data_IF_603011745634
#
_entry.id   IF_603011745634
#
_cell.length_a   1.000
_cell.length_b   1.000
_cell.length_c   1.000
_cell.angle_alpha   90.00
_cell.angle_beta   90.00
_cell.angle_gamma   90.00
#
_symmetry.space_group_name_H-M   'P 1'
#
loop_
_entity.id
_entity.type
_entity.pdbx_description
1 polymer ?
#
# COMPACT_ATOMS: atom_id res chain seq x y z
N UNK A 1 -43.46 11.30 35.63
CA UNK A 1 -42.60 11.93 35.46
C UNK A 1 -41.32 11.17 35.31
N UNK A 2 -40.66 10.79 34.39
CA UNK A 2 -39.50 9.87 34.20
C UNK A 2 -38.49 10.66 33.50
N UNK A 3 -37.48 10.47 34.18
CA UNK A 3 -35.81 11.07 33.59
C UNK A 3 -34.72 9.96 33.45
N UNK A 4 -34.35 9.95 32.81
CA UNK A 4 -33.57 8.74 31.50
C UNK A 4 -31.87 9.33 31.89
N UNK A 5 -31.34 7.80 31.95
CA UNK A 5 -29.95 7.43 32.32
C UNK A 5 -29.18 8.22 31.39
N UNK A 6 -28.02 8.69 31.76
CA UNK A 6 -25.99 8.44 31.24
C UNK A 6 -26.02 8.51 30.01
N UNK A 7 -24.78 9.29 29.73
CA UNK A 7 -23.75 9.12 28.76
C UNK A 7 -21.91 9.57 29.24
N UNK A 8 -21.06 9.02 29.80
CA UNK A 8 -19.51 9.23 29.77
C UNK A 8 -18.73 8.47 29.63
N UNK A 9 -19.07 7.63 28.63
CA UNK A 9 -18.15 6.31 28.30
C UNK A 9 -17.23 6.59 26.58
N UNK A 10 -17.53 8.32 26.31
CA UNK A 10 -17.02 8.37 24.74
C UNK A 10 -15.21 8.77 24.62
N UNK A 11 -14.92 9.30 25.58
CA UNK A 11 -13.18 9.78 25.93
C UNK A 11 -12.43 9.36 25.86
N UNK A 12 -12.64 7.89 26.81
CA UNK A 12 -11.57 7.40 26.95
C UNK A 12 -11.01 5.92 25.96
N UNK A 13 -11.68 5.75 24.75
CA UNK A 13 -11.33 4.93 23.54
C UNK A 13 -10.42 4.96 22.98
N UNK A 14 -10.62 6.91 22.62
CA UNK A 14 -10.31 7.45 21.95
C UNK A 14 -8.56 7.80 22.42
N UNK A 15 -8.28 8.20 22.94
CA UNK A 15 -6.57 7.88 23.96
C UNK A 15 -5.81 6.88 24.06
N UNK A 16 -6.28 5.63 24.07
CA UNK A 16 -6.05 4.30 23.93
C UNK A 16 -5.93 3.87 23.08
N UNK A 17 -6.28 3.90 21.52
CA UNK A 17 -6.58 4.04 20.02
C UNK A 17 -4.86 4.36 19.88
N UNK A 18 -4.85 5.66 19.99
CA UNK A 18 -3.37 6.52 19.97
C UNK A 18 -2.03 6.38 20.61
N UNK A 19 -2.36 5.80 21.89
CA UNK A 19 -1.47 5.18 22.67
C UNK A 19 -0.58 3.89 21.76
N UNK A 20 -1.51 3.39 21.51
CA UNK A 20 -1.31 1.59 20.52
C UNK A 20 -0.54 2.27 19.40
N UNK A 21 -1.06 2.89 18.68
CA UNK A 21 -0.34 3.52 17.32
C UNK A 21 1.07 4.38 17.63
N UNK A 22 1.48 4.40 18.83
CA UNK A 22 2.23 5.06 19.42
C UNK A 22 3.50 3.99 20.03
N UNK A 23 2.98 2.70 20.30
CA UNK A 23 3.75 1.64 21.01
C UNK A 23 3.68 0.63 19.49
N UNK A 24 3.14 1.03 18.61
CA UNK A 24 3.56 0.30 17.18
C UNK A 24 4.92 1.14 16.26
N UNK A 25 4.70 2.12 16.20
CA UNK A 25 5.82 2.98 15.84
C UNK A 25 7.58 2.78 16.43
N UNK A 26 7.13 1.98 17.46
CA UNK A 26 8.80 1.68 18.01
C UNK A 26 9.06 -0.06 17.41
N UNK A 27 8.73 -0.47 16.74
CA UNK A 27 8.53 -1.49 15.68
C UNK A 27 8.85 -1.43 14.33
N UNK A 28 8.42 0.17 13.80
CA UNK A 28 8.93 0.76 12.15
C UNK A 28 10.03 1.75 12.68
N UNK A 29 10.80 1.66 14.04
CA UNK A 29 12.02 2.15 14.45
C UNK A 29 13.01 0.78 13.97
N UNK A 30 12.97 -0.23 13.94
CA UNK A 30 13.66 -1.30 13.81
C UNK A 30 13.84 -1.33 11.99
N UNK A 31 12.32 -1.32 11.41
CA UNK A 31 12.59 -1.11 10.05
C UNK A 31 12.84 -0.30 9.02
N UNK A 32 12.92 1.27 9.95
CA UNK A 32 14.26 2.49 9.28
C UNK A 32 15.37 2.31 9.59
N UNK A 33 15.98 1.88 10.45
CA UNK A 33 17.26 1.24 10.75
C UNK A 33 17.92 0.52 9.46
N UNK A 34 17.21 -0.53 9.56
CA UNK A 34 17.65 -1.41 8.20
C UNK A 34 17.08 -0.75 6.92
N UNK A 35 16.43 0.02 6.73
CA UNK A 35 16.03 0.86 5.65
C UNK A 35 17.18 2.23 5.20
N UNK A 36 17.84 2.58 6.11
CA UNK A 36 19.10 3.91 6.30
C UNK A 36 20.30 3.12 6.01
N UNK A 37 20.81 1.42 6.52
CA UNK A 37 21.89 1.25 5.35
C UNK A 37 21.72 1.01 4.25
N UNK A 38 20.13 0.62 3.65
CA UNK A 38 20.02 0.74 2.14
C UNK A 38 19.95 1.64 1.59
N UNK A 39 19.78 3.06 2.24
CA UNK A 39 19.89 4.60 1.23
C UNK A 39 21.10 4.70 1.08
N UNK A 40 21.95 4.73 2.00
CA UNK A 40 23.32 5.07 1.55
C UNK A 40 24.01 4.59 0.51
N UNK A 41 23.22 3.37 -0.36
CA UNK A 41 23.93 2.80 -1.59
C UNK A 41 23.42 3.31 -2.81
N UNK A 42 21.85 3.41 -2.66
CA UNK A 42 21.23 4.55 -3.39
C UNK A 42 21.12 5.55 -4.20
N UNK A 43 22.15 6.46 -3.78
CA UNK A 43 22.53 8.05 -4.36
C UNK A 43 23.08 8.32 -5.75
N UNK A 44 23.90 6.48 -6.06
CA UNK A 44 24.50 7.04 -7.44
C UNK A 44 23.75 6.37 -8.84
N UNK A 45 22.31 6.64 -9.05
CA UNK A 45 21.97 6.42 -10.16
C UNK A 45 20.69 7.51 -10.78
N UNK A 46 21.17 8.09 -11.55
CA UNK A 46 19.93 9.35 -12.08
C UNK A 46 19.11 8.29 -12.32
N UNK A 47 17.80 9.54 -11.99
CA UNK A 47 15.86 9.40 -12.66
C UNK A 47 16.54 9.73 -13.93
N UNK A 48 15.98 8.68 -15.08
CA UNK A 48 15.68 9.50 -16.34
C UNK A 48 13.81 10.03 -16.54
N UNK A 49 14.21 10.52 -17.30
CA UNK A 49 12.60 11.32 -17.57
C UNK A 49 11.71 10.75 -18.37
N UNK A 50 10.86 9.88 -18.26
CA UNK A 50 9.90 8.98 -19.00
C UNK A 50 9.06 7.85 -18.80
N UNK A 51 9.12 7.89 -17.09
CA UNK A 51 8.83 6.66 -16.55
C UNK A 51 7.17 6.22 -16.40
N UNK A 52 7.47 5.58 -16.93
CA UNK A 52 6.56 4.15 -18.00
C UNK A 52 6.91 3.17 -17.47
N UNK A 53 7.47 2.11 -16.16
CA UNK A 53 7.09 0.70 -16.11
C UNK A 53 6.50 -0.02 -17.03
N UNK A 54 6.97 -1.10 -17.89
CA UNK A 54 5.99 -0.98 -18.99
C UNK A 54 5.11 -2.17 -18.45
N UNK A 55 5.70 -2.56 -16.68
CA UNK A 55 4.60 -3.26 -16.10
C UNK A 55 3.07 -2.78 -15.90
N UNK A 56 3.33 -1.64 -15.31
CA UNK A 56 2.35 -0.67 -14.24
C UNK A 56 0.61 -1.02 -15.29
N UNK A 57 0.94 -0.20 -16.41
CA UNK A 57 -0.08 -0.26 -17.12
C UNK A 57 -1.02 -2.01 -17.13
N UNK A 58 -0.61 -2.70 -17.38
CA UNK A 58 -1.16 -4.22 -17.36
C UNK A 58 -1.22 -4.94 -15.72
N UNK A 59 -0.22 -4.25 -14.97
CA UNK A 59 -0.36 -4.87 -13.44
C UNK A 59 -1.96 -3.75 -13.29
N UNK A 60 -1.82 -2.59 -13.57
CA UNK A 60 -3.25 -1.99 -13.00
C UNK A 60 -4.46 -2.64 -13.67
N UNK A 61 -4.47 -2.79 -15.30
CA UNK A 61 -5.74 -3.70 -15.58
C UNK A 61 -5.73 -4.69 -15.28
N UNK A 62 -5.01 -5.89 -14.84
CA UNK A 62 -5.62 -6.82 -14.41
C UNK A 62 -5.54 -7.19 -12.78
N UNK A 63 -6.00 -6.16 -12.37
CA UNK A 63 -5.72 -6.12 -10.32
C UNK A 63 -4.84 -6.00 -10.05
N UNK A 64 -3.67 -6.41 -10.24
CA UNK A 64 -2.28 -6.64 -9.81
C UNK A 64 -2.24 -5.64 -8.84
N UNK A 65 -2.11 -4.61 -9.43
CA UNK A 65 -1.91 -3.19 -8.52
C UNK A 65 -2.43 -2.66 -8.19
N UNK A 66 -3.92 -2.76 -7.54
CA UNK A 66 -4.84 -2.56 -6.32
C UNK A 66 -4.58 -3.62 -5.65
N UNK A 67 -4.34 -4.60 -6.23
CA UNK A 67 -4.57 -5.94 -5.13
C UNK A 67 -3.09 -5.74 -3.92
N UNK A 68 -2.26 -4.82 -4.60
CA UNK A 68 -1.42 -4.52 -3.99
C UNK A 68 -1.30 -3.33 -2.61
N UNK A 69 -2.15 -2.65 -3.43
CA UNK A 69 -2.56 -1.41 -2.87
C UNK A 69 -3.35 -1.70 -1.71
N UNK A 70 -3.69 -2.30 -1.75
CA UNK A 70 -5.25 -2.68 -0.67
C UNK A 70 -4.47 -3.76 0.35
N UNK A 71 -3.49 -4.69 -0.19
CA UNK A 71 -2.67 -5.78 0.47
C UNK A 71 -1.76 -4.68 1.73
N UNK A 72 -0.95 -3.95 1.14
CA UNK A 72 -0.11 -3.04 2.42
C UNK A 72 -1.38 -2.07 3.12
N UNK A 73 -2.48 -1.89 2.90
CA UNK A 73 -3.23 -1.31 3.96
C UNK A 73 -4.08 -1.77 4.68
N UNK A 74 -3.90 -3.54 4.50
CA UNK A 74 -4.46 -4.77 5.79
C UNK A 74 -3.84 -4.81 6.78
N UNK A 75 -2.44 -3.81 7.23
CA UNK A 75 -1.71 -4.07 7.98
C UNK A 75 -2.53 -2.31 9.00
N UNK A 76 -2.47 -1.88 8.41
CA UNK A 76 -3.09 -0.27 9.64
C UNK A 76 -2.98 1.04 7.92
N UNK A 77 -2.95 1.85 8.48
CA UNK A 77 -3.05 3.14 7.33
C UNK A 77 -1.98 3.39 6.85
N UNK A 78 -1.92 3.87 5.30
CA UNK A 78 -0.49 4.04 4.51
C UNK A 78 -0.64 5.38 4.15
N UNK A 79 0.24 5.84 3.27
CA UNK A 79 -0.23 7.08 2.49
C UNK A 79 0.76 6.75 1.13
N UNK A 80 0.46 7.72 0.11
CA UNK A 80 1.45 7.23 -1.23
C UNK A 80 2.70 7.04 -1.55
N UNK A 81 3.60 7.37 -0.85
CA UNK A 81 4.60 7.52 -0.87
C UNK A 81 5.36 6.00 -0.08
N UNK A 82 4.33 5.86 0.88
CA UNK A 82 5.20 4.67 1.16
C UNK A 82 4.36 3.40 0.88
N UNK A 83 3.39 3.93 -0.29
CA UNK A 83 2.97 2.29 -0.61
C UNK A 83 3.85 2.28 -1.68
N UNK A 84 3.96 3.11 -2.55
CA UNK A 84 5.18 2.75 -3.52
C UNK A 84 6.70 2.44 -3.24
N UNK A 85 6.72 2.51 -1.81
CA UNK A 85 7.98 2.15 -1.72
C UNK A 85 7.52 0.59 -1.40
N UNK A 86 6.80 0.27 -0.31
CA UNK A 86 6.41 -1.26 -0.04
C UNK A 86 6.38 -1.67 -1.54
N UNK A 87 5.29 -1.86 -2.29
CA UNK A 87 5.43 -1.88 -3.96
C UNK A 87 6.95 -2.73 -4.73
N UNK A 88 7.47 -1.44 -4.31
CA UNK A 88 8.56 -1.64 -4.91
C UNK A 88 9.71 -2.75 -4.26
N UNK A 89 9.80 -2.80 -2.81
CA UNK A 89 10.25 -3.50 -2.20
C UNK A 89 10.22 -5.00 -2.07
N UNK A 90 8.69 -5.46 -2.32
CA UNK A 90 8.41 -6.82 -2.51
C UNK A 90 8.32 -7.02 -3.59
N UNK A 91 8.81 -6.13 -4.87
CA UNK A 91 9.22 -6.64 -6.46
C UNK A 91 10.88 -6.42 -6.72
N UNK A 92 11.78 -6.53 -5.34
CA UNK A 92 12.58 -6.37 -5.82
C UNK A 92 12.95 -5.01 -6.57
N UNK A 93 12.46 -4.20 -6.93
CA UNK A 93 12.45 -2.90 -7.64
C UNK A 93 11.88 -2.91 -9.00
N UNK A 94 11.85 -4.27 -9.52
CA UNK A 94 10.92 -4.65 -10.84
C UNK A 94 10.11 -3.45 -11.36
N UNK A 95 8.88 -3.17 -10.26
CA UNK A 95 7.74 -2.32 -10.45
C UNK A 95 8.02 -1.43 -10.03
N UNK A 96 8.06 0.13 -10.47
CA UNK A 96 8.39 1.42 -9.94
C UNK A 96 6.92 2.01 -10.56
N UNK A 97 6.14 2.12 -9.15
CA UNK A 97 4.85 2.65 -9.26
C UNK A 97 5.22 4.50 -8.94
N UNK A 98 4.91 5.17 -10.13
CA UNK A 98 5.14 6.52 -9.52
C UNK A 98 3.79 7.65 -9.35
N UNK A 99 3.94 8.57 -8.63
CA UNK A 99 2.31 9.56 -8.49
C UNK A 99 1.98 9.54 -9.27
N UNK A 100 2.20 9.57 -10.63
CA UNK A 100 1.26 9.54 -11.68
C UNK A 100 0.40 8.92 -11.81
N UNK A 101 0.73 7.18 -11.20
CA UNK A 101 -0.52 6.63 -11.05
C UNK A 101 -0.86 6.17 -9.86
N UNK A 102 0.25 6.50 -8.78
CA UNK A 102 -0.65 6.12 -7.46
C UNK A 102 -1.69 7.03 -7.00
N UNK A 103 -1.80 8.17 -7.42
CA UNK A 103 -2.36 9.30 -6.89
C UNK A 103 -4.18 9.12 -7.58
N UNK A 104 -3.65 9.03 -9.06
CA UNK A 104 -5.20 8.61 -9.26
C UNK A 104 -5.86 7.07 -9.15
N UNK A 105 -5.03 6.36 -8.69
CA UNK A 105 -5.62 4.83 -8.16
C UNK A 105 -6.07 5.34 -7.12
N UNK A 106 -5.50 6.20 -6.40
CA UNK A 106 -6.04 6.29 -4.61
C UNK A 106 -7.41 6.82 -4.72
N UNK A 107 -7.77 7.87 -5.71
CA UNK A 107 -8.41 8.69 -5.78
C UNK A 107 -9.91 7.93 -6.33
N UNK A 108 -9.42 6.99 -7.60
CA UNK A 108 -10.97 5.61 -7.57
C UNK A 108 -11.10 5.14 -6.39
N UNK A 109 -10.07 4.57 -6.02
CA UNK A 109 -10.46 3.16 -4.97
C UNK A 109 -11.17 4.04 -3.63
N UNK A 110 -10.68 5.17 -3.62
CA UNK A 110 -11.63 6.25 -2.61
C UNK A 110 -12.89 6.33 -3.20
N UNK A 111 -13.37 6.82 -4.27
CA UNK A 111 -14.50 7.22 -5.41
C UNK A 111 -14.99 5.98 -5.33
N UNK A 112 -14.63 4.73 -4.83
CA UNK A 112 -15.55 3.67 -4.81
C UNK A 112 -15.79 3.14 -3.56
N UNK A 113 -15.52 3.87 -2.51
CA UNK A 113 -15.99 3.56 -1.04
C UNK A 113 -14.68 2.27 -0.79
N UNK A 114 -13.58 2.37 -1.79
CA UNK A 114 -12.83 0.99 -0.77
C UNK A 114 -11.74 1.28 0.10
N UNK A 115 -11.42 2.25 0.12
CA UNK A 115 -10.52 2.86 0.88
C UNK A 115 -11.25 4.70 1.87
N UNK A 116 -10.87 4.51 3.00
CA UNK A 116 -10.59 6.24 3.37
C UNK A 116 -9.78 7.10 3.46
N UNK A 117 -9.48 8.25 3.03
CA UNK A 117 -8.61 9.13 3.20
C UNK A 117 -8.90 10.21 4.05
N UNK A 118 -7.64 10.38 5.21
CA UNK A 118 -7.66 11.21 5.68
C UNK A 118 -6.33 12.45 6.23
N UNK A 119 -6.57 13.48 6.35
CA UNK A 119 -5.44 14.07 6.41
C UNK A 119 -5.09 14.26 7.74
N UNK A 120 -3.76 14.12 7.91
CA UNK A 120 -2.59 14.13 9.34
C UNK A 120 -2.92 14.94 9.85
N UNK A 121 -2.56 16.22 9.30
CA UNK A 121 -3.13 17.66 9.90
C UNK A 121 -3.95 18.17 8.83
N UNK A 122 -5.38 18.50 9.22
CA UNK A 122 -6.91 18.92 8.18
C UNK A 122 -6.36 20.36 7.65
N UNK A 123 -5.82 21.18 8.55
CA UNK A 123 -5.44 22.55 8.61
C UNK A 123 -4.49 22.26 7.06
N UNK A 124 -3.37 21.91 7.42
CA UNK A 124 -1.93 21.99 6.74
C UNK A 124 -1.55 21.23 5.34
N UNK A 125 -3.10 20.22 5.26
CA UNK A 125 -2.92 18.89 4.16
C UNK A 125 -1.56 18.25 4.35
N UNK A 126 -0.69 18.49 4.92
CA UNK A 126 0.61 17.71 4.32
C UNK A 126 0.97 16.14 4.24
N UNK A 127 -0.03 15.61 4.68
CA UNK A 127 -0.15 14.42 4.42
C UNK A 127 -1.24 13.48 4.86
N UNK A 128 -1.78 12.61 3.42
CA UNK A 128 -3.00 11.87 3.46
C UNK A 128 -3.06 10.54 3.43
N UNK A 129 -3.37 10.05 4.92
CA UNK A 129 -3.46 8.70 4.75
C UNK A 129 -4.94 8.03 4.64
N UNK A 130 -4.56 7.00 3.97
CA UNK A 130 -5.94 5.96 3.43
C UNK A 130 -5.73 4.99 4.32
N UNK A 131 -6.85 4.52 4.31
CA UNK A 131 -7.16 3.14 5.59
C UNK A 131 -8.58 1.82 4.84
N UNK A 132 -8.28 0.53 4.97
CA UNK A 132 -9.21 0.10 4.22
C UNK A 132 -10.74 0.29 4.70
N UNK A 133 -11.72 0.50 4.13
CA UNK A 133 -12.86 -0.12 4.59
C UNK A 133 -13.34 -1.46 4.56
N UNK A 134 -14.70 -1.66 4.96
CA UNK A 134 -15.20 -3.24 5.17
C UNK A 134 -15.24 -3.32 3.65
N UNK A 135 -15.79 -2.57 2.71
CA UNK A 135 -15.92 -3.04 1.24
C UNK A 135 -14.70 -3.12 0.59
N UNK A 136 -13.26 -2.16 1.24
CA UNK A 136 -12.13 -2.71 0.41
C UNK A 136 -11.46 -4.36 0.81
N UNK A 137 -11.80 -4.64 2.14
CA UNK A 137 -11.21 -5.60 2.74
C UNK A 137 -11.83 -6.72 1.99
N UNK A 138 -13.13 -6.97 1.90
CA UNK A 138 -14.10 -7.83 0.95
C UNK A 138 -13.23 -7.53 -0.91
N UNK A 139 -13.33 -6.60 -1.35
CA UNK A 139 -12.75 -6.33 -2.74
C UNK A 139 -10.78 -7.17 -2.78
N UNK A 140 -10.42 -6.76 -1.38
CA UNK A 140 -9.29 -7.44 -1.83
C UNK A 140 -8.74 -8.83 -1.53
N UNK A 141 -9.62 -9.16 -0.78
CA UNK A 141 -9.57 -11.25 -0.98
C UNK A 141 -10.89 -11.40 -2.11
N UNK A 142 -11.46 -10.97 -2.82
CA UNK A 142 -11.85 -10.80 -4.25
C UNK A 142 -10.25 -11.53 -5.08
N UNK A 143 -10.30 -10.01 -5.14
CA UNK A 143 -8.45 -9.68 -6.27
C UNK A 143 -7.00 -10.63 -5.91
N UNK A 144 -7.06 -10.83 -4.73
CA UNK A 144 -6.39 -11.96 -4.31
C UNK A 144 -6.59 -13.69 -4.72
N UNK A 145 -7.96 -14.00 -4.51
CA UNK A 145 -8.45 -15.08 -5.30
C UNK A 145 -8.21 -15.29 -6.93
N UNK A 146 -8.72 -13.81 -7.44
CA UNK A 146 -8.64 -13.38 -9.13
C UNK A 146 -7.25 -13.76 -10.11
N UNK A 147 -6.38 -12.67 -9.41
CA UNK A 147 -5.27 -12.79 -9.66
C UNK A 147 -4.10 -13.76 -9.05
N UNK A 148 -4.03 -14.50 -8.33
CA UNK A 148 -3.27 -15.64 -8.08
C UNK A 148 -2.82 -16.52 -9.30
N UNK A 149 -4.23 -17.32 -9.84
CA UNK A 149 -3.82 -17.80 -11.12
C UNK A 149 -2.80 -17.38 -12.27
N UNK A 150 -3.48 -16.01 -12.36
CA UNK A 150 -2.24 -14.71 -13.42
C UNK A 150 -1.21 -15.36 -12.90
N UNK A 151 -0.68 -15.05 -11.63
CA UNK A 151 0.91 -14.49 -11.17
C UNK A 151 1.09 -16.16 -11.35
N UNK A 152 1.02 -16.98 -10.61
CA UNK A 152 1.29 -18.44 -10.93
C UNK A 152 1.46 -18.70 -12.79
N UNK A 153 0.91 -18.30 -13.45
CA UNK A 153 1.19 -18.92 -14.42
C UNK A 153 2.35 -18.38 -14.86
N UNK A 154 2.62 -17.05 -14.57
CA UNK A 154 3.21 -15.76 -15.46
C UNK A 154 4.66 -16.29 -15.05
N UNK A 155 4.58 -16.54 -13.40
CA UNK A 155 5.99 -17.44 -12.66
C UNK A 155 6.48 -18.31 -13.47
N UNK A 156 5.68 -19.41 -13.75
CA UNK A 156 6.39 -20.91 -14.52
C UNK A 156 6.52 -20.63 -15.67
N UNK A 157 5.89 -19.36 -16.33
CA UNK A 157 6.40 -19.26 -17.83
C UNK A 157 7.79 -18.84 -17.66
N UNK A 158 7.90 -17.85 -17.13
CA UNK A 158 9.28 -16.89 -16.87
C UNK A 158 10.49 -18.11 -16.36
N UNK A 159 9.99 -19.39 -15.60
CA UNK A 159 10.71 -20.41 -15.03
C UNK A 159 11.38 -20.92 -16.14
N UNK A 160 10.68 -21.30 -17.11
CA UNK A 160 10.29 -22.21 -18.06
C UNK A 160 11.32 -21.26 -19.62
N UNK A 161 11.06 -20.08 -20.09
CA UNK A 161 11.89 -18.82 -20.67
C UNK A 161 12.92 -19.22 -20.44
N UNK A 162 13.92 -18.80 -18.89
CA UNK A 162 14.89 -18.79 -18.39
C UNK A 162 15.63 -20.05 -18.37
N UNK A 163 14.93 -21.42 -17.86
CA UNK A 163 15.58 -22.94 -18.28
C UNK A 163 16.11 -23.06 -19.82
N UNK A 164 14.64 -22.09 -20.68
CA UNK A 164 14.83 -22.78 -22.10
C UNK A 164 16.51 -21.97 -22.76
N UNK A 165 15.82 -20.69 -22.60
CA UNK A 165 17.40 -19.94 -22.51
C UNK A 165 18.77 -19.87 -21.91
N UNK A 166 19.09 -20.06 -20.87
CA UNK A 166 20.16 -20.24 -20.17
C UNK A 166 20.51 -21.58 -19.64
N UNK A 167 19.27 -22.36 -19.44
CA UNK A 167 19.88 -23.58 -18.31
C UNK A 167 20.51 -24.56 -19.21
N UNK A 168 21.86 -24.05 -19.93
CA UNK A 168 22.86 -25.42 -20.11
C UNK A 168 23.69 -26.34 -18.88
#
# INVERSE_FOLDING_TARGET
>A
MPQRRKSGTGTKRRRDATRKAVAQTSRISDAREAARTLDSKREARPRAPGDRDPFTGELRRRGVLPMLVLHFMSDGPSYGNALMEQISAVTAGVLQVNPNTMYPLLRQLEEQGLVHGEWEHPERRSRRYYSLTNAGRREYRRLVKEVRPLLESIGRSIEEIVREVYGK
#
